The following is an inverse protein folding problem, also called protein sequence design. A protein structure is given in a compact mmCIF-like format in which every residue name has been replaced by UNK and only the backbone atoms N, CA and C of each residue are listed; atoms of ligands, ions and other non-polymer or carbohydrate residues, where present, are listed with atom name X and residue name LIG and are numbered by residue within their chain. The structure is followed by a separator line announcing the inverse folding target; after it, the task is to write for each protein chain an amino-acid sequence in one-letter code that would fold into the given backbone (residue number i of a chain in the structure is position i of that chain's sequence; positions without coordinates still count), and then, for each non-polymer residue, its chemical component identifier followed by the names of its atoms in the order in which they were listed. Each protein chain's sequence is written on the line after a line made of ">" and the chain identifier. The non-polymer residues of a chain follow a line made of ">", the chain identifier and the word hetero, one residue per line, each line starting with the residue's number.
data_IF_973292945392
#
_entry.id   IF_973292945392
#
_cell.length_a   1.000
_cell.length_b   1.000
_cell.length_c   1.000
_cell.angle_alpha   90.00
_cell.angle_beta   90.00
_cell.angle_gamma   90.00
#
_symmetry.space_group_name_H-M   'P 1'
#
loop_
_entity.id
_entity.type
_entity.pdbx_description
1 polymer ?
#
# COMPACT_ATOMS: atom_id res chain seq x y z
N UNK A 1 23.44 -22.89 20.20
CA UNK A 1 22.26 -24.06 19.90
C UNK A 1 21.25 -23.27 18.88
N UNK A 2 21.51 -23.03 17.62
CA UNK A 2 20.57 -22.09 16.59
C UNK A 2 18.79 -22.39 16.11
N UNK A 3 18.24 -23.61 17.05
CA UNK A 3 17.18 -23.90 16.61
C UNK A 3 16.13 -23.43 17.10
N UNK A 4 15.97 -22.57 17.73
CA UNK A 4 15.10 -21.19 18.27
C UNK A 4 13.93 -20.91 17.12
N UNK A 5 12.85 -21.57 17.32
CA UNK A 5 11.78 -20.58 15.99
C UNK A 5 11.34 -19.69 16.89
N UNK A 6 11.00 -18.68 16.22
CA UNK A 6 10.53 -17.52 16.75
C UNK A 6 9.19 -16.99 15.91
N UNK A 7 8.22 -16.67 16.62
CA UNK A 7 6.41 -16.81 15.60
C UNK A 7 6.35 -15.54 16.09
N UNK A 8 6.01 -14.55 14.60
CA UNK A 8 5.50 -13.28 14.47
C UNK A 8 3.64 -13.34 13.86
N UNK A 9 2.72 -12.79 14.46
CA UNK A 9 1.47 -12.90 14.23
C UNK A 9 1.15 -11.92 14.13
N UNK A 10 0.26 -11.84 12.87
CA UNK A 10 -0.57 -10.25 12.02
C UNK A 10 -1.92 -10.89 12.04
N UNK A 11 -2.95 -9.93 12.11
CA UNK A 11 -3.90 -9.77 11.74
C UNK A 11 -4.45 -8.78 10.74
N UNK A 12 -4.87 -9.36 9.09
CA UNK A 12 -5.00 -8.35 8.41
C UNK A 12 -6.74 -8.66 8.37
N UNK A 13 -7.69 -7.55 8.53
CA UNK A 13 -8.99 -7.43 7.53
C UNK A 13 -9.06 -6.41 6.49
N UNK A 14 -9.63 -6.74 5.43
CA UNK A 14 -10.38 -6.57 3.98
C UNK A 14 -11.87 -6.11 3.95
N UNK A 15 -11.99 -5.03 3.57
CA UNK A 15 -13.45 -4.85 3.22
C UNK A 15 -13.14 -4.53 1.62
N UNK A 16 -14.08 -4.56 0.55
CA UNK A 16 -14.35 -4.82 -0.77
C UNK A 16 -15.65 -3.96 -1.11
N UNK A 17 -15.99 -3.39 -2.09
CA UNK A 17 -17.05 -2.86 -2.23
C UNK A 17 -17.15 -2.40 -4.02
N UNK A 18 -18.03 -3.24 -4.53
CA UNK A 18 -18.69 -2.94 -6.54
C UNK A 18 -20.21 -2.22 -6.14
N UNK A 19 -20.13 -1.36 -6.76
CA UNK A 19 -21.60 -0.96 -7.71
C UNK A 19 -21.11 -0.53 -8.61
N UNK A 20 -21.63 -1.39 -9.71
CA UNK A 20 -22.10 -1.03 -11.09
C UNK A 20 -23.61 -0.64 -11.71
N UNK A 21 -24.17 0.78 -12.43
CA UNK A 21 -25.19 0.63 -12.96
C UNK A 21 -25.26 1.61 -13.78
N UNK A 22 -25.81 1.04 -14.80
CA UNK A 22 -25.45 1.29 -16.34
C UNK A 22 -24.20 1.62 -16.83
N UNK A 23 -23.51 2.85 -16.91
CA UNK A 23 -23.09 3.42 -17.89
C UNK A 23 -21.46 3.94 -16.40
N UNK A 24 -22.03 3.69 -15.22
CA UNK A 24 -21.21 4.01 -14.38
C UNK A 24 -20.62 2.59 -13.24
N UNK A 25 -19.17 2.58 -12.87
CA UNK A 25 -18.89 1.75 -12.04
C UNK A 25 -17.92 2.21 -11.21
N UNK A 26 -18.21 1.71 -10.05
CA UNK A 26 -17.61 2.55 -8.95
C UNK A 26 -17.00 1.28 -8.09
N UNK A 27 -15.68 1.00 -7.49
CA UNK A 27 -15.17 0.10 -6.91
C UNK A 27 -14.15 0.64 -5.84
N UNK A 28 -14.19 -0.07 -4.06
CA UNK A 28 -13.35 0.80 -3.09
C UNK A 28 -13.07 -0.75 -2.94
N UNK A 29 -11.60 -0.26 -2.06
CA UNK A 29 -11.06 -1.13 -1.04
C UNK A 29 -10.07 -0.45 0.23
N UNK A 30 -10.52 -1.40 1.13
CA UNK A 30 -9.54 -0.85 2.20
C UNK A 30 -8.94 -2.55 2.90
N UNK A 31 -8.03 -2.16 3.35
CA UNK A 31 -6.84 -3.27 3.88
C UNK A 31 -6.65 -2.48 5.49
N UNK A 32 -6.45 -3.28 6.22
CA UNK A 32 -5.78 -2.63 7.47
C UNK A 32 -5.23 -4.17 7.99
N UNK A 33 -4.09 -4.12 8.74
CA UNK A 33 -3.37 -5.09 9.22
C UNK A 33 -1.42 -4.84 9.78
N UNK A 34 -1.90 -6.01 10.30
CA UNK A 34 -0.23 -5.86 10.57
C UNK A 34 0.40 -7.16 9.28
N UNK A 35 2.27 -6.24 9.11
CA UNK A 35 2.75 -6.97 8.48
C UNK A 35 2.34 -7.42 7.11
N UNK A 36 2.00 -6.68 6.56
CA UNK A 36 1.62 -6.98 5.02
C UNK A 36 1.89 -6.36 4.03
N UNK A 37 3.39 -6.71 4.65
CA UNK A 37 4.50 -6.66 3.38
C UNK A 37 4.52 -7.60 2.29
N UNK A 38 4.18 -8.78 2.32
CA UNK A 38 3.67 -9.58 0.88
C UNK A 38 3.05 -9.26 -0.12
N UNK A 39 2.19 -8.42 0.05
CA UNK A 39 0.95 -7.31 -0.24
C UNK A 39 1.94 -5.97 -1.00
N UNK A 40 3.16 -5.77 -0.85
CA UNK A 40 3.19 -4.98 -1.16
C UNK A 40 3.00 -3.16 -0.59
N UNK A 41 2.62 -3.64 0.51
CA UNK A 41 2.60 -2.47 1.45
C UNK A 41 3.37 -2.07 2.44
N UNK A 42 3.68 -0.65 2.85
CA UNK A 42 4.49 -0.65 4.15
C UNK A 42 4.35 -0.95 5.32
N UNK A 43 4.47 -2.05 5.24
CA UNK A 43 4.96 -2.78 6.61
C UNK A 43 5.77 -3.83 6.73
N UNK A 44 5.81 -4.43 8.09
CA UNK A 44 6.98 -5.20 8.07
C UNK A 44 6.76 -5.98 9.49
N UNK A 45 7.93 -6.26 10.45
CA UNK A 45 7.87 -5.81 11.91
C UNK A 45 9.62 -5.70 12.42
N UNK A 46 9.45 -5.79 13.42
CA UNK A 46 11.28 -5.40 14.15
C UNK A 46 10.81 -6.06 15.62
N UNK A 47 12.66 -5.94 15.98
CA UNK A 47 12.32 -6.69 17.39
C UNK A 47 12.03 -6.03 18.61
N UNK A 48 11.52 -6.37 19.50
CA UNK A 48 10.47 -5.71 20.40
C UNK A 48 11.76 -5.19 21.46
N UNK A 49 11.93 -4.24 22.00
CA UNK A 49 12.59 -3.45 22.74
C UNK A 49 12.51 -3.93 24.49
N UNK A 50 12.86 -3.38 25.40
CA UNK A 50 13.44 -3.58 27.06
C UNK A 50 12.57 -5.26 27.31
N UNK A 51 13.10 -6.21 26.49
CA UNK A 51 13.02 -7.26 27.13
C UNK A 51 13.58 -8.03 28.51
N UNK A 52 13.14 -8.70 28.90
CA UNK A 52 14.43 -9.42 29.46
C UNK A 52 15.40 -9.99 29.15
N UNK A 53 16.84 -10.11 30.17
CA UNK A 53 17.83 -10.70 29.21
C UNK A 53 18.03 -12.53 28.82
N UNK A 54 17.96 -12.16 27.41
CA UNK A 54 18.20 -13.27 26.79
C UNK A 54 16.36 -13.94 26.21
N UNK A 55 15.39 -13.00 25.72
CA UNK A 55 14.27 -12.94 25.53
C UNK A 55 14.53 -12.54 24.23
N UNK A 56 13.71 -12.38 23.10
CA UNK A 56 13.62 -11.81 21.74
C UNK A 56 12.49 -12.65 21.36
N UNK A 57 11.78 -11.20 21.00
CA UNK A 57 10.21 -11.15 20.52
C UNK A 57 10.36 -10.38 19.31
N UNK A 58 9.61 -10.56 18.01
CA UNK A 58 9.19 -9.79 17.37
C UNK A 58 7.82 -9.34 17.49
N UNK A 59 7.27 -8.09 16.98
CA UNK A 59 6.47 -7.40 16.73
C UNK A 59 5.98 -6.95 15.59
N UNK A 60 4.98 -7.08 14.89
CA UNK A 60 4.67 -6.37 13.39
C UNK A 60 3.89 -5.16 13.05
N UNK A 61 4.70 -4.19 12.48
CA UNK A 61 4.62 -2.91 11.85
C UNK A 61 2.53 -3.13 11.38
N UNK A 62 2.13 -2.23 11.71
CA UNK A 62 0.69 -2.23 11.24
C UNK A 62 0.57 -0.96 10.43
N UNK A 63 -0.55 -1.24 9.52
CA UNK A 63 -0.87 -0.13 8.13
C UNK A 63 -1.92 -0.14 7.87
N UNK A 64 -2.84 0.91 7.35
CA UNK A 64 -3.68 0.69 6.01
C UNK A 64 -3.11 0.61 4.81
N UNK A 65 -4.17 0.32 3.70
CA UNK A 65 -3.89 0.81 2.15
C UNK A 65 -5.88 0.49 1.76
N UNK A 66 -6.10 1.55 1.01
CA UNK A 66 -7.22 2.36 0.76
C UNK A 66 -6.96 3.04 -0.66
N UNK A 67 -8.24 1.91 -1.80
CA UNK A 67 -8.34 2.59 -2.97
C UNK A 67 -9.61 2.78 -3.06
N UNK A 68 -9.94 3.57 -4.41
CA UNK A 68 -11.09 3.89 -4.75
C UNK A 68 -11.02 3.75 -6.14
N UNK A 69 -11.81 3.33 -7.22
CA UNK A 69 -12.32 3.89 -8.53
C UNK A 69 -13.32 3.74 -9.40
N UNK A 70 -13.75 5.32 -9.95
CA UNK A 70 -14.80 5.45 -10.47
C UNK A 70 -14.66 5.19 -11.75
N UNK A 71 -15.38 4.83 -12.55
CA UNK A 71 -15.42 4.64 -14.79
C UNK A 71 -16.98 4.96 -14.38
N UNK A 72 -17.15 5.99 -15.89
CA UNK A 72 -17.84 6.27 -16.73
C UNK A 72 -17.97 6.45 -18.27
N UNK A 73 -18.88 5.52 -18.71
CA UNK A 73 -18.98 5.89 -19.85
C UNK A 73 -19.52 4.22 -20.28
N UNK A 74 -19.46 4.27 -22.12
CA UNK A 74 -19.79 2.92 -22.46
C UNK A 74 -18.52 2.79 -23.63
N UNK A 75 -18.44 2.52 -24.94
CA UNK A 75 -17.12 2.19 -25.65
C UNK A 75 -16.17 3.52 -25.67
N UNK A 76 -16.38 5.04 -25.42
CA UNK A 76 -15.43 5.61 -24.81
C UNK A 76 -15.39 5.39 -23.14
N UNK A 77 -14.77 5.22 -22.13
CA UNK A 77 -14.77 5.70 -20.93
C UNK A 77 -14.27 6.68 -20.25
N UNK A 78 -14.43 6.93 -19.43
CA UNK A 78 -13.26 7.99 -18.44
C UNK A 78 -13.45 7.39 -16.99
N UNK A 79 -12.03 7.64 -16.59
CA UNK A 79 -11.90 6.81 -15.21
C UNK A 79 -10.87 7.75 -14.25
N UNK A 80 -11.33 7.46 -12.90
CA UNK A 80 -9.86 8.12 -12.24
C UNK A 80 -10.21 7.50 -11.15
N UNK A 81 -8.71 6.96 -11.09
CA UNK A 81 -8.32 6.02 -9.46
C UNK A 81 -7.67 7.09 -8.49
N UNK A 82 -7.82 6.78 -7.57
CA UNK A 82 -7.23 7.23 -6.35
C UNK A 82 -6.96 6.01 -4.98
N UNK A 83 -5.56 6.19 -4.56
CA UNK A 83 -4.84 5.36 -3.48
C UNK A 83 -4.57 5.94 -2.36
N UNK A 84 -4.69 5.74 -0.90
CA UNK A 84 -3.68 5.88 -0.02
C UNK A 84 -3.42 4.88 0.93
N UNK A 85 -1.86 4.69 1.43
CA UNK A 85 -1.46 4.18 1.99
C UNK A 85 -0.69 4.45 3.62
N UNK A 86 -0.82 3.82 4.60
CA UNK A 86 0.07 5.08 5.80
C UNK A 86 0.15 3.69 6.85
N UNK A 87 1.86 3.54 7.24
CA UNK A 87 2.67 3.82 8.29
C UNK A 87 1.83 3.85 9.92
N UNK A 88 1.64 2.91 10.37
CA UNK A 88 1.03 3.10 11.78
C UNK A 88 2.10 2.57 12.54
N UNK A 89 3.14 1.89 12.54
CA UNK A 89 4.41 1.27 13.19
C UNK A 89 3.82 0.74 14.38
N UNK A 90 4.57 -0.20 15.39
CA UNK A 90 3.86 -1.44 16.06
C UNK A 90 3.32 -0.76 17.08
N UNK A 91 2.57 -1.92 17.36
CA UNK A 91 1.81 -1.75 19.23
C UNK A 91 2.99 -1.29 20.49
N UNK A 92 4.29 -1.51 19.93
CA UNK A 92 5.49 -1.59 20.91
C UNK A 92 6.78 -0.58 20.82
N UNK A 93 7.63 -0.59 21.51
CA UNK A 93 8.88 -0.25 21.11
C UNK A 93 9.58 -1.34 20.37
N UNK A 94 10.55 -1.14 19.63
CA UNK A 94 11.19 -1.70 18.98
C UNK A 94 12.95 -1.22 18.85
N UNK A 95 13.72 -2.42 19.09
CA UNK A 95 14.88 -1.61 19.00
C UNK A 95 15.49 -1.58 17.32
N UNK A 96 16.04 -0.01 17.74
CA UNK A 96 16.39 0.97 16.47
C UNK A 96 17.23 -0.28 15.12
N UNK A 97 17.03 -0.30 14.15
CA UNK A 97 17.98 -1.24 13.47
C UNK A 97 17.82 -2.45 13.05
N UNK A 98 16.88 -3.12 13.91
CA UNK A 98 15.96 -4.21 13.31
C UNK A 98 14.90 -4.62 12.60
N UNK A 99 14.47 -3.24 12.55
CA UNK A 99 13.15 -2.81 11.30
C UNK A 99 13.21 -3.62 10.11
N UNK A 100 12.41 -4.60 9.74
CA UNK A 100 12.41 -5.51 8.58
C UNK A 100 11.20 -4.80 7.41
N UNK A 101 11.08 -3.70 7.12
CA UNK A 101 9.94 -3.41 6.18
C UNK A 101 10.12 -3.83 4.76
N UNK A 102 9.06 -3.96 4.20
CA UNK A 102 8.90 -3.28 2.55
C UNK A 102 9.10 -2.32 2.53
N UNK A 103 10.10 -1.68 1.08
CA UNK A 103 10.30 -0.32 0.91
C UNK A 103 11.30 -0.16 1.88
N UNK A 104 11.94 -0.73 2.52
CA UNK A 104 13.14 -0.29 3.22
C UNK A 104 12.95 0.79 4.59
N UNK A 105 11.20 0.43 5.16
CA UNK A 105 11.36 1.02 6.40
C UNK A 105 11.18 2.13 6.81
N UNK A 106 11.49 3.39 5.54
CA UNK A 106 11.69 4.81 5.96
C UNK A 106 10.29 5.42 5.22
N UNK A 107 9.27 4.72 4.82
CA UNK A 107 7.90 5.28 4.32
C UNK A 107 6.83 5.57 5.36
N UNK A 108 6.37 7.05 5.47
CA UNK A 108 5.21 6.94 6.33
C UNK A 108 3.84 6.53 5.73
N UNK A 109 3.38 7.74 4.52
CA UNK A 109 2.46 7.30 3.84
C UNK A 109 2.92 7.39 2.10
N UNK A 110 1.96 7.00 0.90
CA UNK A 110 2.02 7.17 -0.32
C UNK A 110 0.35 7.11 -0.71
N UNK A 111 0.19 8.26 -1.73
CA UNK A 111 -1.07 8.31 -2.21
C UNK A 111 -1.16 8.49 -3.87
N UNK A 112 -1.69 7.69 -4.51
CA UNK A 112 -1.43 7.87 -5.71
C UNK A 112 -3.12 8.22 -6.82
N UNK A 113 -3.29 9.42 -7.37
CA UNK A 113 -4.21 9.68 -8.52
C UNK A 113 -3.82 9.38 -10.09
N UNK A 114 -4.86 8.53 -10.54
CA UNK A 114 -4.22 8.64 -11.85
C UNK A 114 -5.88 8.28 -12.63
N UNK A 115 -6.05 9.73 -13.24
CA UNK A 115 -7.04 9.61 -14.52
C UNK A 115 -6.84 8.93 -15.40
N UNK A 116 -7.94 8.31 -16.30
CA UNK A 116 -7.56 7.35 -17.59
C UNK A 116 -8.90 7.32 -18.71
N UNK A 117 -8.35 7.41 -19.72
CA UNK A 117 -9.85 7.08 -20.58
C UNK A 117 -9.04 5.77 -21.19
N UNK A 118 -10.32 5.22 -21.60
CA UNK A 118 -10.46 3.74 -22.84
C UNK A 118 -11.23 3.60 -23.55
N UNK A 119 -11.04 3.16 -24.79
CA UNK A 119 -11.86 3.27 -26.05
C UNK A 119 -11.97 1.69 -26.28
N UNK A 120 -13.32 1.08 -26.70
CA UNK A 120 -13.11 0.00 -26.95
C UNK A 120 -13.56 0.25 -28.66
N UNK A 121 -12.98 -0.69 -29.28
CA UNK A 121 -13.37 -0.90 -30.80
C UNK A 121 -13.33 -2.64 -31.28
N UNK A 122 -14.60 -2.96 -31.31
CA UNK A 122 -14.55 -4.31 -31.63
C UNK A 122 -14.17 -5.09 -30.56
N UNK A 123 -13.21 -6.01 -30.60
CA UNK A 123 -12.36 -6.64 -29.86
C UNK A 123 -11.06 -6.07 -29.25
N UNK A 124 -10.44 -4.85 -29.40
CA UNK A 124 -9.85 -3.80 -29.34
C UNK A 124 -10.22 -2.90 -28.39
N UNK A 125 -9.24 -3.02 -27.27
CA UNK A 125 -9.33 -1.92 -26.30
C UNK A 125 -7.75 -1.08 -26.15
N UNK A 126 -8.21 0.24 -26.45
CA UNK A 126 -7.66 1.13 -26.31
C UNK A 126 -6.94 1.61 -24.93
N UNK A 127 -5.80 2.46 -24.15
CA UNK A 127 -6.20 2.85 -23.09
C UNK A 127 -5.03 4.28 -22.86
N UNK A 128 -5.26 4.97 -22.15
CA UNK A 128 -4.31 6.60 -22.09
C UNK A 128 -4.89 6.37 -20.50
N UNK A 129 -3.10 6.06 -19.31
CA UNK A 129 -3.64 6.50 -18.23
C UNK A 129 -2.46 7.45 -17.65
N UNK A 130 -2.66 8.46 -16.42
CA UNK A 130 -1.66 9.73 -16.40
C UNK A 130 -1.81 9.30 -15.00
N UNK A 131 -0.58 8.77 -14.67
CA UNK A 131 -0.43 8.98 -12.68
C UNK A 131 0.35 9.61 -11.90
N UNK A 132 0.20 10.24 -11.02
CA UNK A 132 0.53 10.82 -10.39
C UNK A 132 0.62 9.75 -8.58
N UNK A 133 1.97 9.65 -8.26
CA UNK A 133 2.12 9.01 -7.03
C UNK A 133 2.98 9.68 -6.49
N UNK A 134 2.90 10.66 -5.04
CA UNK A 134 3.68 11.07 -4.12
C UNK A 134 3.70 10.34 -2.45
N UNK A 135 5.18 9.84 -2.29
CA UNK A 135 5.38 9.31 -1.28
C UNK A 135 6.19 9.65 0.04
N UNK A 136 5.52 10.05 0.88
CA UNK A 136 6.63 10.42 1.79
C UNK A 136 7.22 9.45 2.60
N UNK A 137 8.30 10.31 2.38
CA UNK A 137 9.78 9.52 3.19
C UNK A 137 9.99 10.35 4.63
N UNK A 138 10.56 9.66 5.71
CA UNK A 138 10.82 10.19 6.48
C UNK A 138 12.48 10.24 6.76
N UNK A 139 12.75 11.21 7.72
CA UNK A 139 14.56 10.72 8.24
C UNK A 139 14.65 10.07 9.68
N UNK A 140 13.60 10.17 10.21
CA UNK A 140 13.18 9.94 11.85
C UNK A 140 12.45 8.76 11.85
N UNK A 141 12.71 7.49 12.20
CA UNK A 141 12.43 5.84 12.69
C UNK A 141 11.83 6.36 14.25
N UNK A 142 10.82 6.50 14.65
CA UNK A 142 10.30 6.41 16.29
C UNK A 142 10.44 4.76 16.73
N UNK A 143 10.63 5.02 18.33
CA UNK A 143 10.49 3.77 18.74
C UNK A 143 9.59 2.35 18.11
N UNK A 144 8.60 2.97 17.91
CA UNK A 144 7.48 1.86 17.14
C UNK A 144 7.38 1.50 15.85
N UNK A 145 8.78 2.20 15.47
CA UNK A 145 8.59 2.25 13.93
C UNK A 145 8.35 2.84 13.11
N UNK A 146 7.15 3.85 13.59
CA UNK A 146 7.14 4.93 12.77
C UNK A 146 8.03 5.69 12.49
N UNK A 147 7.42 6.96 11.61
CA UNK A 147 8.24 7.52 10.10
C UNK A 147 7.75 8.96 10.40
N UNK A 148 9.04 9.87 10.98
CA UNK A 148 8.91 11.38 11.29
C UNK A 148 9.68 12.05 9.99
N UNK A 149 9.65 12.80 10.17
CA UNK A 149 10.17 14.39 9.96
C UNK A 149 10.50 14.14 8.27
N UNK A 150 8.83 14.00 7.55
CA UNK A 150 8.77 13.47 6.37
C UNK A 150 9.34 14.42 5.10
N UNK A 151 9.47 14.52 4.03
CA UNK A 151 9.77 14.32 2.92
C UNK A 151 9.02 14.04 1.99
N UNK A 152 7.67 14.96 1.06
CA UNK A 152 7.39 14.32 -0.29
C UNK A 152 8.11 14.45 -1.42
N UNK A 153 8.25 12.68 -2.52
CA UNK A 153 8.88 12.70 -3.63
C UNK A 153 7.67 12.20 -4.25
N UNK A 154 6.95 12.69 -5.78
CA UNK A 154 6.55 12.74 -6.44
C UNK A 154 7.35 11.93 -7.72
N UNK A 155 6.22 11.24 -8.32
CA UNK A 155 7.13 10.31 -9.67
C UNK A 155 5.36 10.67 -10.45
N UNK A 156 5.72 10.96 -11.77
CA UNK A 156 4.81 10.83 -12.71
C UNK A 156 5.50 10.19 -13.63
N UNK A 157 3.86 9.63 -14.25
CA UNK A 157 3.84 8.51 -15.15
C UNK A 157 2.78 8.22 -16.12
N UNK A 158 2.99 8.29 -17.60
CA UNK A 158 2.40 7.87 -18.37
C UNK A 158 2.17 6.97 -19.27
N UNK A 159 1.01 6.30 -19.16
CA UNK A 159 0.63 4.66 -19.62
C UNK A 159 -0.28 4.93 -20.82
N UNK A 160 -0.05 3.89 -21.67
CA UNK A 160 -0.36 3.70 -22.94
C UNK A 160 -0.72 2.04 -23.23
N UNK A 161 -1.60 1.79 -23.18
CA UNK A 161 -1.98 0.43 -23.52
C UNK A 161 -3.27 0.12 -24.48
N UNK A 162 -2.81 -0.73 -24.95
CA UNK A 162 -3.67 -1.74 -26.49
C UNK A 162 -3.52 -2.99 -25.69
N UNK A 163 -4.87 -3.59 -25.96
CA UNK A 163 -5.71 -4.71 -25.45
C UNK A 163 -6.14 -5.87 -26.45
N UNK A 164 -5.83 -6.84 -27.54
CA UNK A 164 -6.65 -7.68 -28.52
C UNK A 164 -7.11 -8.57 -27.97
N UNK A 165 -8.32 -8.82 -27.32
CA UNK A 165 -9.40 -10.24 -27.54
C UNK A 165 -9.25 -11.12 -29.16
N UNK A 166 -8.66 -12.28 -28.99
CA UNK A 166 -9.21 -12.89 -30.40
C UNK A 166 -10.19 -14.13 -29.62
#
# INVERSE_FOLDING_TARGET
>A
DNNKKYYLNGLCGMIQAQYNKDKLAIKAKTLIGHDMSHLGICTGFGQVDHLDAGDIRFAPLAASSSWAQVQYGGALKFGVFGGYMSNWGAGKDLIPGTIRAAEGGTIDNMWRVAPNVQYTVGNMNLGVEYELTTVAYGTTIEANGKVSDTHNVSNNRLLLSVMYAF
#
